data_IF_524742032357
#
_entry.id   IF_524742032357
#
_cell.length_a   1.000
_cell.length_b   1.000
_cell.length_c   1.000
_cell.angle_alpha   90.00
_cell.angle_beta   90.00
_cell.angle_gamma   90.00
#
_symmetry.space_group_name_H-M   'P 1'
#
loop_
_entity.id
_entity.type
_entity.pdbx_description
1 polymer ?
#
# COMPACT_ATOMS: atom_id res chain seq x y z
N UNK A 1 -1.72 1.47 37.72
CA UNK A 1 -1.27 2.35 37.03
C UNK A 1 -1.49 3.62 36.60
N UNK A 2 -0.76 4.34 36.92
CA UNK A 2 -1.00 6.09 36.03
C UNK A 2 0.21 5.88 35.15
N UNK A 3 -0.48 5.65 33.64
CA UNK A 3 0.38 5.89 32.49
C UNK A 3 0.61 7.10 32.04
N UNK A 4 1.78 7.79 32.44
CA UNK A 4 2.09 9.24 31.51
C UNK A 4 2.42 8.86 30.20
N UNK A 5 1.24 9.12 29.70
CA UNK A 5 1.36 8.58 28.03
C UNK A 5 0.45 9.78 27.25
N UNK A 6 1.19 10.65 26.71
CA UNK A 6 0.51 12.01 26.15
C UNK A 6 -0.27 11.00 24.67
N UNK A 7 0.53 10.72 23.72
CA UNK A 7 -0.03 10.37 22.63
C UNK A 7 0.79 9.05 22.10
N UNK A 8 -0.18 8.13 21.44
CA UNK A 8 -0.05 6.57 21.19
C UNK A 8 -0.55 7.09 19.72
N UNK A 9 0.73 6.69 18.58
CA UNK A 9 0.67 6.18 17.59
C UNK A 9 -0.02 4.91 16.78
N UNK A 10 -0.74 5.05 16.33
CA UNK A 10 -1.14 3.38 15.87
C UNK A 10 -1.78 3.79 14.70
N UNK A 11 -1.34 4.06 13.56
CA UNK A 11 -1.98 3.87 12.20
C UNK A 11 -0.97 4.55 11.16
N UNK A 12 -0.03 3.59 11.62
CA UNK A 12 0.92 3.57 10.70
C UNK A 12 0.65 3.18 9.05
N UNK A 13 -0.34 1.99 8.96
CA UNK A 13 -1.25 1.51 7.90
C UNK A 13 -1.57 3.41 6.89
N UNK A 14 -2.01 4.12 7.18
CA UNK A 14 -2.54 5.02 7.10
C UNK A 14 -1.69 6.30 6.65
N UNK A 15 -0.49 6.47 7.46
CA UNK A 15 0.66 7.49 6.99
C UNK A 15 1.42 7.10 7.70
N UNK A 16 2.88 7.18 7.94
CA UNK A 16 4.25 7.49 8.86
C UNK A 16 4.69 8.80 9.09
N UNK A 17 4.94 9.30 10.17
CA UNK A 17 5.98 10.74 9.98
C UNK A 17 7.40 10.28 9.38
N UNK A 18 7.51 12.09 8.81
CA UNK A 18 9.38 11.80 7.91
C UNK A 18 10.25 11.63 9.41
N UNK A 19 10.89 10.67 8.50
CA UNK A 19 12.14 10.30 10.05
C UNK A 19 13.13 11.25 10.05
N UNK A 20 14.02 11.77 10.93
CA UNK A 20 14.74 12.91 10.92
C UNK A 20 15.75 12.89 9.85
N UNK A 21 16.62 11.39 9.79
CA UNK A 21 17.42 11.11 8.31
C UNK A 21 17.09 11.37 7.25
N UNK A 22 15.63 10.93 6.91
CA UNK A 22 14.96 11.27 5.66
C UNK A 22 14.71 12.69 5.33
N UNK A 23 14.46 13.50 6.40
CA UNK A 23 14.54 15.22 6.63
C UNK A 23 15.99 15.63 6.77
N UNK A 24 16.71 15.76 7.34
CA UNK A 24 18.38 15.93 6.85
C UNK A 24 18.54 15.74 5.37
N UNK A 25 18.71 14.86 5.19
CA UNK A 25 18.90 14.65 3.41
C UNK A 25 18.30 15.37 2.63
N UNK A 26 16.89 15.70 3.14
CA UNK A 26 16.41 16.50 1.72
C UNK A 26 16.70 17.50 2.12
N UNK A 27 17.07 18.42 3.12
CA UNK A 27 16.52 19.52 3.47
C UNK A 27 17.79 20.88 2.67
N UNK A 28 18.90 20.17 2.24
CA UNK A 28 19.71 20.84 1.21
C UNK A 28 19.50 21.28 -0.34
N UNK A 29 18.54 20.25 -0.78
CA UNK A 29 17.74 20.63 -2.23
C UNK A 29 16.49 21.69 -2.05
N UNK A 30 16.37 22.10 -1.01
CA UNK A 30 15.35 23.01 -0.86
C UNK A 30 15.75 24.55 -1.14
N UNK A 31 16.69 24.79 -0.78
CA UNK A 31 17.64 26.13 -0.67
C UNK A 31 19.04 25.88 -0.92
N UNK A 32 20.17 25.15 -1.15
CA UNK A 32 20.84 25.27 -1.83
C UNK A 32 21.51 24.18 -3.05
N UNK A 33 21.21 23.16 -2.97
CA UNK A 33 20.96 22.44 -4.35
C UNK A 33 19.63 22.44 -5.06
N UNK A 34 19.04 23.02 -5.27
CA UNK A 34 17.61 23.64 -6.11
C UNK A 34 17.64 23.62 -7.56
N UNK A 35 18.83 23.43 -8.29
CA UNK A 35 18.52 23.64 -9.65
C UNK A 35 17.86 22.48 -10.53
N UNK A 36 16.97 23.21 -11.35
CA UNK A 36 16.32 22.29 -12.25
C UNK A 36 17.34 21.10 -12.95
N UNK A 37 16.64 19.78 -12.66
CA UNK A 37 17.59 19.12 -13.23
C UNK A 37 17.89 19.23 -15.01
N UNK A 38 16.76 19.61 -15.37
CA UNK A 38 17.07 19.66 -17.36
C UNK A 38 17.99 20.40 -17.26
N UNK A 39 18.52 21.73 -16.64
CA UNK A 39 19.35 22.57 -16.85
C UNK A 39 20.78 21.87 -17.43
N UNK A 40 21.68 22.98 -17.80
CA UNK A 40 22.69 22.09 -18.18
C UNK A 40 24.64 22.88 -17.22
N UNK A 41 23.64 23.89 -16.21
CA UNK A 41 24.80 24.16 -15.68
C UNK A 41 24.69 23.69 -13.96
N UNK A 42 25.79 23.42 -13.63
CA UNK A 42 26.75 22.55 -12.12
C UNK A 42 25.20 22.37 -11.40
N UNK A 43 24.80 23.74 -10.85
CA UNK A 43 24.23 23.52 -10.13
C UNK A 43 23.20 22.70 -9.76
N UNK A 44 22.63 22.10 -11.49
CA UNK A 44 21.35 21.34 -12.19
C UNK A 44 22.27 19.32 -11.85
N UNK A 45 23.49 20.10 -12.06
CA UNK A 45 23.96 18.35 -12.13
C UNK A 45 24.20 17.53 -11.04
N UNK A 46 24.10 18.23 -9.76
CA UNK A 46 24.04 17.58 -8.15
C UNK A 46 22.07 17.49 -7.97
N UNK A 47 21.54 18.29 -8.21
CA UNK A 47 20.29 17.79 -8.64
C UNK A 47 19.44 16.48 -9.31
N UNK A 48 20.65 16.26 -10.64
CA UNK A 48 20.28 15.15 -11.27
C UNK A 48 20.93 14.17 -10.90
N UNK A 49 22.21 14.07 -10.36
CA UNK A 49 22.78 13.17 -9.57
C UNK A 49 22.26 12.76 -8.41
N UNK A 50 21.66 13.42 -7.80
CA UNK A 50 20.52 12.99 -6.62
C UNK A 50 19.69 12.28 -6.72
N UNK A 51 18.81 12.79 -8.03
CA UNK A 51 17.52 11.44 -8.51
C UNK A 51 17.92 10.62 -8.99
N UNK A 52 19.31 10.25 -9.73
CA UNK A 52 19.90 8.85 -10.45
C UNK A 52 20.26 8.28 -8.75
N UNK A 53 20.75 9.16 -7.85
CA UNK A 53 21.28 8.09 -6.82
C UNK A 53 20.04 7.59 -6.20
N UNK A 54 19.11 8.33 -5.49
CA UNK A 54 17.66 8.05 -5.19
C UNK A 54 17.13 6.75 -5.92
N UNK A 55 16.93 6.69 -7.55
CA UNK A 55 16.74 5.98 -8.57
C UNK A 55 17.09 4.22 -8.35
N UNK A 56 18.95 4.64 -8.32
CA UNK A 56 19.58 3.22 -8.17
C UNK A 56 19.01 2.91 -6.61
N UNK A 57 18.78 3.31 -5.19
CA UNK A 57 18.14 2.84 -4.13
C UNK A 57 16.88 2.13 -3.94
N UNK A 58 16.14 2.47 -4.96
CA UNK A 58 14.65 2.16 -5.22
C UNK A 58 15.09 0.66 -5.86
N UNK A 59 15.55 1.24 -6.63
CA UNK A 59 16.02 -0.25 -7.85
C UNK A 59 16.78 -1.60 -7.30
N UNK A 60 17.60 -0.84 -6.55
CA UNK A 60 18.41 -2.40 -5.52
C UNK A 60 17.71 -2.57 -4.51
N UNK A 61 16.53 -2.08 -3.93
CA UNK A 61 15.93 -2.55 -3.27
C UNK A 61 14.77 -3.80 -3.52
N UNK A 62 14.04 -3.43 -4.93
CA UNK A 62 12.95 -4.38 -5.58
C UNK A 62 13.73 -4.85 -6.38
N UNK A 63 14.88 -5.46 -6.48
CA UNK A 63 16.19 -6.34 -7.35
C UNK A 63 15.46 -5.80 -9.13
N UNK A 64 15.23 -4.34 -9.11
CA UNK A 64 15.05 -4.45 -10.69
C UNK A 64 16.41 -3.08 -11.45
N UNK A 65 16.12 -3.05 -12.42
CA UNK A 65 17.08 -2.05 -13.07
C UNK A 65 16.84 -0.26 -12.91
N UNK A 66 17.77 0.72 -12.66
CA UNK A 66 17.02 2.00 -12.79
C UNK A 66 16.26 2.48 -13.57
N UNK A 67 16.87 2.02 -14.89
CA UNK A 67 15.85 2.60 -15.77
C UNK A 67 14.48 1.88 -15.79
N UNK A 68 13.95 1.15 -15.13
CA UNK A 68 12.85 0.71 -14.87
C UNK A 68 12.00 1.41 -13.81
N UNK A 69 12.29 2.20 -13.08
CA UNK A 69 11.37 3.40 -12.20
C UNK A 69 11.09 4.12 -12.56
N UNK A 70 10.02 4.85 -12.02
CA UNK A 70 9.02 5.95 -12.36
C UNK A 70 8.99 6.76 -11.36
N UNK A 71 9.16 7.77 -11.16
CA UNK A 71 9.01 8.79 -9.63
C UNK A 71 7.43 9.16 -10.37
N UNK A 72 6.73 9.44 -9.35
CA UNK A 72 5.25 9.49 -9.35
C UNK A 72 5.11 10.57 -7.70
N UNK A 73 3.97 10.99 -7.76
CA UNK A 73 3.09 11.86 -6.68
C UNK A 73 2.96 11.04 -5.55
N UNK A 74 3.05 9.81 -5.75
CA UNK A 74 2.22 8.91 -4.74
C UNK A 74 1.47 7.58 -5.14
N UNK A 75 1.32 6.82 -3.86
CA UNK A 75 0.89 5.10 -4.78
C UNK A 75 -0.46 5.17 -5.74
N UNK A 76 -1.79 6.38 -5.27
CA UNK A 76 -2.87 6.89 -6.50
C UNK A 76 -2.05 7.14 -8.15
N UNK A 77 -1.08 8.14 -7.99
CA UNK A 77 -0.80 8.02 -9.04
C UNK A 77 -0.01 6.93 -9.66
N UNK A 78 0.92 6.20 -9.22
CA UNK A 78 1.17 4.90 -9.69
C UNK A 78 0.53 4.10 -9.93
N UNK A 79 -0.51 3.55 -9.35
CA UNK A 79 -1.30 2.97 -9.67
C UNK A 79 -2.42 3.47 -10.95
N UNK A 80 -2.55 4.42 -10.82
CA UNK A 80 -3.62 5.28 -11.95
C UNK A 80 -2.74 5.21 -13.45
N UNK A 81 -1.32 5.59 -13.15
CA UNK A 81 -0.42 5.43 -14.74
C UNK A 81 -0.20 3.83 -15.07
N UNK A 82 -0.14 2.71 -14.28
CA UNK A 82 0.06 1.70 -14.61
C UNK A 82 -1.30 1.16 -15.21
N UNK A 83 -2.51 1.37 -14.97
CA UNK A 83 -3.77 0.90 -15.11
C UNK A 83 -4.35 1.28 -16.89
N UNK A 84 -3.90 3.09 -16.49
CA UNK A 84 -4.45 3.66 -17.29
C UNK A 84 -3.60 3.63 -18.60
N UNK A 85 -2.07 3.95 -18.43
CA UNK A 85 -1.11 3.79 -19.62
C UNK A 85 -0.98 2.67 -20.38
N UNK A 86 -1.68 1.55 -19.89
CA UNK A 86 -1.86 0.29 -20.27
C UNK A 86 -2.82 0.49 -20.93
N UNK A 87 -4.17 0.22 -20.80
CA UNK A 87 -5.77 0.15 -21.03
C UNK A 87 -6.11 0.87 -21.94
N UNK A 88 -5.40 2.20 -21.74
CA UNK A 88 -5.81 3.40 -22.81
C UNK A 88 -5.81 3.82 -24.46
N UNK A 89 -4.76 3.39 -24.50
CA UNK A 89 -4.03 2.99 -25.73
C UNK A 89 -4.49 2.49 -26.36
N UNK A 90 -4.81 1.33 -25.86
CA UNK A 90 -5.39 -0.16 -27.01
C UNK A 90 -6.83 -0.72 -26.94
N UNK A 91 -7.74 0.06 -26.36
CA UNK A 91 -9.05 -0.14 -26.22
C UNK A 91 -9.65 -1.00 -27.23
N UNK A 92 -9.27 -1.05 -28.63
CA UNK A 92 -10.13 -1.48 -29.45
C UNK A 92 -9.48 -2.48 -30.06
N UNK A 93 -8.33 -3.61 -29.70
CA UNK A 93 -7.49 -4.38 -30.27
C UNK A 93 -8.21 -5.94 -29.57
N UNK A 94 -9.50 -6.04 -28.96
CA UNK A 94 -9.59 -6.95 -28.70
C UNK A 94 -9.77 -7.54 -27.21
N UNK A 95 -8.94 -7.06 -26.68
CA UNK A 95 -8.33 -7.41 -24.81
C UNK A 95 -9.29 -6.30 -24.56
N UNK A 96 -10.68 -6.23 -23.63
CA UNK A 96 -11.11 -5.76 -22.83
C UNK A 96 -11.48 -5.95 -21.59
N UNK A 97 -11.00 -6.76 -21.03
CA UNK A 97 -11.39 -7.29 -19.90
C UNK A 97 -10.07 -6.95 -18.06
N UNK A 98 -10.48 -6.28 -18.03
CA UNK A 98 -9.49 -6.08 -16.53
C UNK A 98 -9.71 -7.23 -15.14
N UNK A 99 -8.87 -7.79 -14.61
CA UNK A 99 -8.83 -8.35 -13.52
C UNK A 99 -8.57 -8.02 -11.67
N UNK A 100 -9.51 -7.49 -11.05
CA UNK A 100 -9.05 -6.77 -9.92
C UNK A 100 -8.93 -7.90 -8.98
N UNK A 101 -8.40 -7.47 -7.60
CA UNK A 101 -8.75 -8.50 -6.26
C UNK A 101 -10.01 -7.75 -5.68
N UNK A 102 -10.88 -8.67 -4.85
CA UNK A 102 -12.38 -7.49 -4.28
C UNK A 102 -11.60 -6.85 -3.08
N UNK A 103 -10.65 -6.38 -2.77
CA UNK A 103 -9.61 -6.06 -1.01
C UNK A 103 -8.84 -5.36 -1.70
N UNK A 104 -9.00 -4.70 -3.33
CA UNK A 104 -7.85 -3.52 -3.80
C UNK A 104 -8.33 -2.42 -3.20
N UNK A 105 -7.45 -1.30 -3.17
CA UNK A 105 -7.09 0.02 -2.69
C UNK A 105 -8.37 0.57 -3.92
N UNK A 106 -9.10 1.53 -3.45
CA UNK A 106 -9.95 2.25 -4.41
C UNK A 106 -9.25 3.21 -5.03
N UNK A 107 -7.63 3.69 -5.63
CA UNK A 107 -6.75 3.82 -6.47
C UNK A 107 -6.52 2.35 -7.31
N UNK A 108 -6.89 1.46 -7.05
CA UNK A 108 -7.21 0.33 -8.30
C UNK A 108 -8.85 0.69 -8.63
N UNK A 109 -9.85 0.41 -7.55
CA UNK A 109 -11.26 -0.06 -7.80
C UNK A 109 -11.75 1.24 -8.73
N UNK A 110 -11.21 2.58 -8.65
CA UNK A 110 -12.07 3.72 -9.17
C UNK A 110 -11.46 4.04 -10.60
N UNK A 111 -10.40 3.82 -10.95
CA UNK A 111 -9.66 3.63 -12.41
C UNK A 111 -10.53 2.48 -13.31
N UNK A 112 -10.23 1.61 -12.51
CA UNK A 112 -11.17 0.25 -13.07
C UNK A 112 -12.76 0.04 -14.10
N UNK A 113 -13.39 0.78 -12.43
CA UNK A 113 -14.71 1.76 -12.34
C UNK A 113 -14.46 2.52 -13.46
N UNK A 114 -14.18 3.24 -13.89
CA UNK A 114 -13.96 4.39 -14.91
C UNK A 114 -13.46 3.83 -16.44
N UNK A 115 -12.83 2.81 -16.38
CA UNK A 115 -12.48 2.10 -17.53
C UNK A 115 -13.73 1.38 -18.08
N UNK A 116 -14.59 1.04 -17.31
CA UNK A 116 -15.96 0.31 -17.65
C UNK A 116 -16.51 1.82 -18.53
N UNK A 117 -16.76 3.09 -18.11
CA UNK A 117 -17.38 3.72 -19.10
C UNK A 117 -16.84 3.98 -20.67
N UNK A 118 -15.67 3.36 -20.73
CA UNK A 118 -15.31 3.09 -22.49
C UNK A 118 -14.69 1.92 -22.83
N UNK A 119 -16.01 0.95 -22.38
CA UNK A 119 -15.73 -0.49 -22.76
C UNK A 119 -14.93 -1.53 -22.57
N UNK A 120 -14.35 -1.41 -20.83
CA UNK A 120 -13.79 -2.58 -20.43
C UNK A 120 -14.98 -3.09 -19.57
N UNK A 121 -14.63 -4.48 -19.61
CA UNK A 121 -15.03 -5.41 -18.34
C UNK A 121 -14.46 -6.27 -17.34
N UNK A 122 -14.83 -5.07 -16.28
CA UNK A 122 -14.39 -5.37 -15.11
C UNK A 122 -14.71 -6.92 -14.17
N UNK A 123 -13.86 -7.44 -13.89
CA UNK A 123 -13.63 -8.84 -13.10
C UNK A 123 -13.75 -8.67 -11.79
N UNK A 124 -13.94 -8.80 -10.34
CA UNK A 124 -13.63 -9.27 -9.65
C UNK A 124 -13.13 -10.21 -9.02
N UNK A 125 -11.80 -10.74 -8.42
CA UNK A 125 -11.58 -11.85 -8.04
C UNK A 125 -11.84 -11.92 -6.83
N UNK A 126 -12.74 -13.37 -6.15
CA UNK A 126 -12.89 -13.16 -5.21
C UNK A 126 -11.77 -13.77 -3.98
N UNK A 127 -11.29 -13.74 -2.70
CA UNK A 127 -10.90 -13.64 -1.57
C UNK A 127 -11.69 -14.81 -0.46
N UNK A 128 -10.24 -15.71 -0.14
CA UNK A 128 -10.96 -16.54 1.29
C UNK A 128 -11.20 -15.90 2.30
N UNK A 129 -11.55 -16.74 3.71
CA UNK A 129 -11.89 -15.94 4.49
C UNK A 129 -10.04 -15.78 5.71
N UNK A 130 -9.37 -15.90 4.95
CA UNK A 130 -8.23 -14.99 5.03
C UNK A 130 -7.60 -13.92 4.47
N UNK A 131 -8.67 -13.50 3.70
CA UNK A 131 -8.37 -12.25 2.42
C UNK A 131 -7.17 -12.79 1.62
N UNK A 132 -6.87 -14.23 0.89
CA UNK A 132 -5.99 -14.45 -0.15
C UNK A 132 -6.88 -14.92 -1.28
N UNK A 133 -6.29 -15.23 -2.48
CA UNK A 133 -6.76 -14.62 -3.50
C UNK A 133 -7.21 -16.50 -3.78
N UNK A 134 -8.39 -16.43 -4.41
CA UNK A 134 -9.18 -17.59 -4.56
C UNK A 134 -8.51 -18.34 -6.09
N UNK A 135 -7.18 -19.41 -6.28
CA UNK A 135 -7.15 -19.67 -7.69
C UNK A 135 -7.74 -20.19 -8.40
N UNK A 136 -8.66 -20.78 -8.04
CA UNK A 136 -9.34 -21.54 -8.83
C UNK A 136 -10.16 -20.07 -9.74
N UNK A 137 -10.67 -19.78 -9.01
CA UNK A 137 -11.93 -18.28 -9.40
C UNK A 137 -10.73 -17.54 -10.10
N UNK A 138 -9.40 -17.42 -10.01
CA UNK A 138 -8.29 -16.51 -10.44
C UNK A 138 -8.22 -16.89 -11.71
N UNK A 139 -7.36 -18.41 -11.78
CA UNK A 139 -7.32 -19.05 -12.70
C UNK A 139 -8.71 -19.16 -13.90
N UNK A 140 -10.04 -19.09 -13.33
CA UNK A 140 -11.39 -19.10 -14.23
C UNK A 140 -11.89 -17.61 -15.30
N UNK A 141 -10.85 -16.52 -14.46
CA UNK A 141 -11.39 -15.13 -14.76
C UNK A 141 -10.14 -14.94 -16.06
N UNK A 142 -8.99 -15.23 -15.43
CA UNK A 142 -8.29 -15.12 -17.34
C UNK A 142 -8.54 -15.52 -18.37
N UNK A 143 -8.82 -14.88 -19.18
CA UNK A 143 -9.47 -15.04 -20.63
C UNK A 143 -8.38 -14.71 -21.65
N UNK A 144 -8.70 -14.74 -22.70
CA UNK A 144 -7.95 -14.31 -24.03
C UNK A 144 -8.44 -12.85 -24.18
N UNK A 145 -8.91 -12.26 -23.54
CA UNK A 145 -9.80 -11.17 -23.66
C UNK A 145 -8.93 -10.12 -22.23
N UNK A 146 -8.27 -10.77 -21.52
CA UNK A 146 -7.85 -10.32 -20.47
C UNK A 146 -6.67 -9.15 -20.71
N UNK A 147 -6.71 -8.40 -20.59
CA UNK A 147 -5.80 -6.96 -20.97
C UNK A 147 -4.83 -6.77 -19.81
N UNK A 148 -5.22 -6.88 -18.24
CA UNK A 148 -4.76 -6.11 -16.92
C UNK A 148 -5.63 -7.14 -15.98
N UNK A 149 -4.21 -7.12 -15.29
CA UNK A 149 -4.52 -7.78 -13.75
C UNK A 149 -3.71 -6.78 -12.64
N UNK A 150 -4.42 -6.35 -12.17
CA UNK A 150 -3.84 -5.58 -10.53
C UNK A 150 -4.74 -6.36 -9.10
N UNK A 151 -3.26 -7.06 -8.82
CA UNK A 151 -3.11 -7.62 -6.99
C UNK A 151 -2.69 -7.59 -6.13
N UNK A 152 -2.96 -6.40 -5.53
CA UNK A 152 -2.19 -5.83 -4.38
C UNK A 152 -1.59 -6.72 -3.48
N UNK A 153 0.13 -6.15 -3.08
CA UNK A 153 0.86 -7.69 -2.69
C UNK A 153 0.75 -7.50 -1.67
N UNK A 154 0.00 -6.48 -0.38
CA UNK A 154 -0.45 -6.95 1.14
C UNK A 154 -1.30 -5.70 1.22
N UNK A 155 -2.13 -6.05 2.01
CA UNK A 155 -3.49 -5.29 1.66
C UNK A 155 -3.51 -4.32 3.13
N UNK A 156 -3.73 -2.99 3.12
CA UNK A 156 -3.72 -2.08 4.02
C UNK A 156 -4.90 -2.06 5.29
N UNK A 157 -5.67 -2.96 5.24
CA UNK A 157 -6.77 -3.27 6.51
C UNK A 157 -6.55 -4.35 7.18
N UNK A 158 -6.48 -5.57 6.78
CA UNK A 158 -6.65 -6.69 7.46
C UNK A 158 -4.80 -7.37 7.30
N UNK A 159 -3.75 -7.05 6.68
CA UNK A 159 -2.24 -7.23 6.70
C UNK A 159 -1.91 -8.23 5.56
N UNK A 160 -3.45 -9.03 4.87
CA UNK A 160 -3.01 -10.23 3.87
C UNK A 160 -1.80 -9.63 3.03
N UNK A 161 -1.15 -11.19 2.75
CA UNK A 161 -0.45 -11.42 1.84
C UNK A 161 -0.34 -12.16 0.25
N UNK A 162 -0.80 -11.74 -0.66
CA UNK A 162 -0.93 -12.60 -1.77
C UNK A 162 0.63 -13.49 -2.59
N UNK A 163 0.44 -14.19 -2.78
CA UNK A 163 1.02 -15.16 -3.56
C UNK A 163 1.28 -15.00 -4.97
N UNK A 164 2.15 -13.55 -5.29
CA UNK A 164 1.72 -12.75 -6.31
C UNK A 164 2.51 -13.86 -7.63
N UNK A 165 3.34 -14.17 -7.18
CA UNK A 165 4.62 -15.63 -7.72
C UNK A 165 3.89 -16.50 -8.44
N UNK A 166 2.85 -17.00 -7.84
CA UNK A 166 2.06 -18.14 -8.22
C UNK A 166 0.77 -17.66 -9.42
N UNK A 167 0.14 -16.28 -9.00
CA UNK A 167 -0.26 -15.80 -9.90
C UNK A 167 -0.31 -15.13 -10.95
N UNK A 168 1.16 -14.94 -11.03
CA UNK A 168 1.89 -14.53 -12.37
C UNK A 168 2.05 -15.68 -13.12
N UNK A 169 2.68 -17.01 -12.71
CA UNK A 169 2.99 -18.36 -13.51
C UNK A 169 1.80 -18.71 -13.98
N UNK A 170 0.51 -18.40 -13.38
CA UNK A 170 -0.60 -18.64 -14.30
C UNK A 170 -0.64 -17.54 -15.11
N UNK A 171 -0.80 -16.17 -15.05
CA UNK A 171 -0.73 -15.66 -16.26
C UNK A 171 -0.02 -15.93 -17.88
N UNK A 172 1.57 -15.92 -16.86
CA UNK A 172 2.40 -16.05 -17.86
C UNK A 172 1.96 -17.53 -19.21
N UNK A 173 1.41 -18.91 -18.47
CA UNK A 173 1.12 -19.77 -18.83
C UNK A 173 0.06 -19.64 -19.75
N UNK A 174 -1.52 -18.73 -19.25
CA UNK A 174 -2.58 -18.33 -20.55
C UNK A 174 -1.77 -17.44 -21.43
N UNK A 175 -1.12 -16.73 -21.13
CA UNK A 175 -0.16 -16.03 -22.66
C UNK A 175 -0.05 -16.74 -23.41
N UNK A 176 0.58 -17.75 -23.17
CA UNK A 176 1.13 -19.19 -24.10
C UNK A 176 0.13 -19.46 -25.02
N UNK A 177 -1.03 -19.93 -24.25
CA UNK A 177 -2.13 -20.74 -24.63
C UNK A 177 -2.86 -19.70 -25.67
N UNK A 178 -3.00 -18.13 -25.02
CA UNK A 178 -4.00 -17.60 -25.97
C UNK A 178 -3.19 -16.75 -27.13
N UNK A 179 -1.65 -16.52 -27.02
CA UNK A 179 -0.54 -16.36 -27.50
C UNK A 179 -1.23 -14.51 -27.38
N UNK A 180 -1.14 -13.91 -26.59
CA UNK A 180 -1.34 -12.76 -26.05
C UNK A 180 -0.74 -12.26 -24.98
N UNK A 181 -0.23 -11.15 -24.80
CA UNK A 181 0.38 -10.18 -23.57
C UNK A 181 -0.76 -9.84 -22.71
N UNK A 182 -0.70 -10.21 -21.71
CA UNK A 182 -1.74 -9.65 -20.40
C UNK A 182 -0.80 -9.41 -19.02
N UNK A 183 -0.69 -7.97 -18.98
CA UNK A 183 0.34 -7.13 -17.91
C UNK A 183 -0.43 -7.22 -16.94
N UNK A 184 0.42 -7.74 -15.56
CA UNK A 184 0.30 -7.86 -14.32
C UNK A 184 0.93 -7.55 -13.50
N UNK A 185 0.33 -6.33 -12.77
CA UNK A 185 -0.02 -4.88 -11.45
C UNK A 185 0.20 -5.43 -10.08
N UNK A 186 1.26 -4.96 -9.90
CA UNK A 186 0.91 -5.46 -8.27
C UNK A 186 0.74 -4.00 -7.41
N UNK A 187 0.34 -3.93 -6.43
CA UNK A 187 -0.06 -2.55 -5.40
C UNK A 187 1.15 -3.02 -4.22
N UNK A 188 2.22 -2.37 -3.86
CA UNK A 188 3.21 -2.87 -2.67
C UNK A 188 3.04 -1.90 -2.35
N UNK A 189 2.69 -0.72 -1.80
CA UNK A 189 2.46 0.20 -1.05
C UNK A 189 2.55 -0.18 0.44
N UNK A 190 1.74 -1.13 1.00
CA UNK A 190 1.79 -1.58 2.70
C UNK A 190 2.96 -2.61 2.10
N UNK A 191 3.36 -2.66 1.23
CA UNK A 191 4.63 -4.28 1.55
C UNK A 191 6.01 -3.64 1.42
N UNK A 192 6.43 -2.28 0.89
CA UNK A 192 7.65 -1.75 1.00
C UNK A 192 7.81 -1.72 2.38
N UNK A 193 9.26 -2.43 2.81
CA UNK A 193 10.15 -1.59 4.19
C UNK A 193 9.24 -2.80 5.09
N UNK A 194 8.74 -3.76 4.52
CA UNK A 194 7.86 -4.76 5.96
C UNK A 194 8.36 -5.89 5.38
N UNK A 195 8.25 -6.53 3.97
CA UNK A 195 8.24 -8.14 3.74
C UNK A 195 9.43 -7.37 2.06
N UNK A 196 10.09 -9.01 1.87
CA UNK A 196 11.18 -8.55 0.85
C UNK A 196 10.28 -8.38 -0.40
N UNK A 197 11.03 -7.33 -1.30
CA UNK A 197 10.37 -7.90 -3.00
C UNK A 197 11.36 -7.90 -3.68
N UNK A 198 10.89 -8.45 -4.34
CA UNK A 198 12.01 -9.01 -5.73
C UNK A 198 10.88 -8.96 -7.11
N UNK A 199 11.55 -8.09 -8.21
CA UNK A 199 10.03 -7.85 -8.82
C UNK A 199 10.51 -9.16 -9.69
N UNK A 200 11.95 -9.41 -10.45
CA UNK A 200 12.36 -10.53 -11.75
C UNK A 200 11.94 -11.67 -10.53
N UNK A 201 11.41 -11.85 -9.16
CA UNK A 201 11.23 -13.27 -8.72
C UNK A 201 10.10 -13.58 -8.65
N UNK A 202 9.26 -12.19 -8.31
CA UNK A 202 8.02 -11.99 -8.23
C UNK A 202 7.23 -12.39 -10.32
N UNK A 203 7.74 -12.15 -11.13
CA UNK A 203 7.59 -11.78 -12.63
C UNK A 203 6.45 -11.02 -13.06
N UNK A 204 6.25 -9.99 -12.40
CA UNK A 204 5.47 -9.15 -12.42
C UNK A 204 5.88 -8.21 -13.62
N UNK A 205 5.01 -7.15 -14.37
CA UNK A 205 5.05 -6.17 -15.30
C UNK A 205 5.22 -4.66 -14.85
N UNK A 206 4.88 -4.31 -13.69
CA UNK A 206 4.31 -3.14 -12.77
C UNK A 206 3.84 -3.41 -11.46
N UNK A 207 4.81 -2.71 -10.56
CA UNK A 207 4.64 -2.40 -9.46
C UNK A 207 4.71 -0.76 -8.75
N UNK A 208 3.62 -0.43 -7.68
CA UNK A 208 3.85 0.54 -7.04
C UNK A 208 4.36 0.90 -5.99
N UNK A 209 4.75 2.33 -5.92
CA UNK A 209 5.23 2.33 -4.11
C UNK A 209 4.79 3.75 -3.70
N UNK A 210 4.67 3.94 -2.13
CA UNK A 210 4.17 4.97 -1.76
C UNK A 210 5.08 5.58 -0.38
N UNK A 211 5.99 6.58 -0.31
CA UNK A 211 7.04 6.86 0.01
C UNK A 211 6.60 7.19 1.34
N UNK A 212 5.29 7.76 1.79
CA UNK A 212 4.89 8.16 3.33
C UNK A 212 4.22 6.92 3.86
N UNK A 213 4.39 5.68 3.48
CA UNK A 213 4.33 4.04 4.14
C UNK A 213 5.22 3.58 4.92
N UNK A 214 6.45 4.52 4.49
CA UNK A 214 8.01 3.90 5.08
C UNK A 214 8.90 4.84 5.33
N UNK A 215 8.34 6.33 6.46
CA UNK A 215 9.00 6.90 6.51
C UNK A 215 9.54 8.33 5.49
N UNK A 216 9.29 8.72 4.02
CA UNK A 216 9.45 9.10 3.34
C UNK A 216 8.27 10.48 3.61
N UNK A 217 8.62 11.60 2.69
CA UNK A 217 7.36 12.90 2.93
C UNK A 217 6.50 11.86 1.85
N UNK A 218 5.03 12.45 2.04
CA UNK A 218 4.02 12.58 1.33
C UNK A 218 4.48 12.73 0.16
N UNK A 219 3.32 12.73 -0.89
CA UNK A 219 3.62 13.39 -2.33
C UNK A 219 4.61 13.05 -3.18
N UNK A 220 5.10 11.89 -2.98
CA UNK A 220 6.12 10.88 -3.81
C UNK A 220 5.83 9.75 -3.67
N UNK A 221 6.11 9.12 -4.67
CA UNK A 221 6.05 7.51 -4.92
C UNK A 221 6.62 7.01 -6.25
N UNK A 222 6.82 5.66 -6.62
CA UNK A 222 7.42 5.53 -7.51
C UNK A 222 6.19 4.26 -8.15
N UNK A 223 7.11 4.19 -9.79
CA UNK A 223 6.18 2.97 -10.34
C UNK A 223 7.31 2.47 -11.16
N UNK A 224 7.49 1.13 -10.57
CA UNK A 224 8.29 -0.16 -11.62
C UNK A 224 7.79 -0.33 -12.66
N UNK A 225 8.08 -0.24 -13.84
CA UNK A 225 7.97 -0.33 -14.95
C UNK A 225 8.85 -1.31 -15.93
N UNK A 226 8.39 -3.12 -15.62
CA UNK A 226 9.01 -3.63 -16.60
C UNK A 226 10.06 -3.33 -17.83
N UNK A 227 10.80 -3.49 -18.44
CA UNK A 227 11.91 -2.99 -19.65
C UNK A 227 11.66 -3.43 -21.10
N UNK A 228 10.29 -4.48 -20.91
CA UNK A 228 9.59 -5.02 -22.40
C UNK A 228 7.98 -4.17 -22.18
N UNK A 229 7.80 -3.51 -21.37
CA UNK A 229 6.29 -2.68 -21.19
C UNK A 229 6.60 -1.10 -21.26
N UNK A 230 5.75 -0.60 -22.66
CA UNK A 230 5.40 0.71 -22.58
C UNK A 230 4.14 1.27 -21.53
N UNK A 231 4.03 2.00 -21.05
CA UNK A 231 3.04 3.09 -20.34
C UNK A 231 2.88 4.24 -21.19
N UNK A 232 1.65 4.75 -21.39
CA UNK A 232 1.25 6.15 -22.12
C UNK A 232 0.94 6.68 -21.05
N UNK A 233 1.71 7.68 -20.89
CA UNK A 233 2.26 9.11 -19.81
C UNK A 233 0.44 9.46 -19.40
N UNK A 234 0.39 9.73 -17.75
CA UNK A 234 -0.88 10.46 -17.75
C UNK A 234 -0.61 11.94 -18.09
N UNK A 235 0.39 12.62 -17.74
CA UNK A 235 0.58 13.86 -17.51
C UNK A 235 1.66 14.11 -18.64
N UNK A 236 1.44 14.21 -19.96
CA UNK A 236 1.80 14.95 -21.17
C UNK A 236 2.88 16.41 -20.82
N UNK A 237 3.50 16.83 -21.37
CA UNK A 237 4.66 18.04 -21.36
C UNK A 237 6.04 17.69 -21.79
N UNK A 238 6.96 18.18 -20.72
CA UNK A 238 8.64 18.26 -20.95
C UNK A 238 9.18 16.68 -21.08
N UNK A 239 8.64 16.02 -20.93
CA UNK A 239 9.53 14.49 -21.09
C UNK A 239 9.93 13.95 -19.97
N UNK A 240 10.26 14.57 -18.54
CA UNK A 240 10.89 14.11 -17.50
C UNK A 240 10.40 12.97 -17.70
N UNK A 241 10.98 12.25 -16.51
CA UNK A 241 11.20 10.44 -16.30
C UNK A 241 10.89 9.99 -17.36
N UNK A 242 11.58 9.99 -18.59
CA UNK A 242 12.01 8.93 -19.55
C UNK A 242 10.50 9.03 -20.23
N UNK A 243 10.09 10.05 -20.55
CA UNK A 243 8.80 10.44 -20.80
C UNK A 243 7.73 9.93 -20.41
N UNK A 244 7.33 9.01 -19.18
CA UNK A 244 6.81 8.08 -18.35
C UNK A 244 6.10 8.88 -17.49
N UNK A 245 6.41 10.48 -17.29
CA UNK A 245 5.81 11.14 -16.41
C UNK A 245 6.39 12.70 -16.30
N UNK A 246 5.86 13.66 -17.31
CA UNK A 246 6.42 14.94 -17.68
C UNK A 246 5.79 16.22 -16.16
N UNK A 247 6.54 16.95 -16.18
CA UNK A 247 6.88 17.98 -14.85
C UNK A 247 8.26 17.72 -14.51
N UNK A 248 8.32 19.50 -13.89
CA UNK A 248 9.95 19.38 -13.22
C UNK A 248 9.80 18.29 -11.69
N UNK A 249 10.69 17.64 -11.80
CA UNK A 249 10.84 16.47 -10.87
C UNK A 249 11.40 17.29 -9.47
N UNK A 250 10.28 16.74 -8.05
CA UNK A 250 10.43 16.91 -6.83
C UNK A 250 11.62 16.95 -6.27
N UNK A 251 13.02 16.93 -6.59
CA UNK A 251 14.62 16.59 -6.35
C UNK A 251 14.41 16.39 -4.90
N UNK A 252 13.38 16.79 -3.51
CA UNK A 252 14.07 16.77 -2.22
C UNK A 252 13.16 16.01 -1.70
N UNK A 253 11.84 15.69 -2.57
CA UNK A 253 11.23 14.34 -2.07
C UNK A 253 11.45 12.98 -2.39
N UNK A 254 12.24 13.15 -3.94
CA UNK A 254 12.88 12.24 -4.50
C UNK A 254 14.30 11.46 -3.55
N UNK A 255 15.12 12.73 -3.22
CA UNK A 255 15.93 12.02 -2.33
C UNK A 255 15.27 11.75 -1.03
N UNK A 256 14.35 11.92 -0.20
CA UNK A 256 13.53 11.42 0.87
C UNK A 256 13.31 10.30 0.57
N UNK A 257 12.44 9.87 -0.65
CA UNK A 257 12.23 8.11 -0.38
C UNK A 257 13.30 7.02 -0.95
N UNK A 258 14.32 7.69 -1.74
CA UNK A 258 15.51 6.84 -1.56
C UNK A 258 16.61 7.01 -0.53
N UNK A 259 16.05 7.70 0.61
CA UNK A 259 16.83 7.65 1.93
C UNK A 259 16.01 7.07 2.52
N UNK A 260 14.95 7.24 2.77
CA UNK A 260 13.52 6.93 3.57
C UNK A 260 13.48 4.79 2.89
N UNK A 261 13.81 4.35 1.86
CA UNK A 261 13.74 3.18 1.32
C UNK A 261 14.74 1.95 1.87
N UNK A 262 16.52 3.06 2.00
CA UNK A 262 17.51 2.30 2.57
C UNK A 262 17.54 1.81 3.48
N UNK A 263 17.15 2.84 4.43
CA UNK A 263 16.37 2.78 6.23
C UNK A 263 15.64 1.48 6.00
N UNK A 264 14.59 1.83 5.37
CA UNK A 264 13.47 0.87 5.67
C UNK A 264 13.95 -0.66 5.15
N UNK A 265 14.26 -0.74 4.54
CA UNK A 265 15.26 -2.22 4.22
C UNK A 265 15.94 -2.43 4.60
N UNK A 266 17.12 -2.06 5.42
CA UNK A 266 17.99 -2.59 6.40
C UNK A 266 17.06 -2.29 7.70
N UNK A 267 16.23 -2.42 8.06
CA UNK A 267 15.60 -2.37 9.44
C UNK A 267 14.02 -3.49 9.16
N UNK A 268 13.84 -3.65 7.93
CA UNK A 268 13.00 -4.71 7.86
C UNK A 268 12.66 -5.76 8.59
N UNK A 269 13.68 -6.80 8.86
CA UNK A 269 13.90 -7.72 9.66
C UNK A 269 13.39 -7.15 11.02
N UNK A 270 14.07 -6.38 11.76
CA UNK A 270 13.75 -5.83 13.09
C UNK A 270 12.64 -5.60 13.30
N UNK A 271 11.91 -4.76 12.40
CA UNK A 271 10.56 -4.16 11.88
C UNK A 271 9.36 -5.33 12.06
N UNK A 272 9.48 -6.19 11.37
CA UNK A 272 8.80 -7.80 11.58
C UNK A 272 8.44 -8.10 12.98
N UNK A 273 9.70 -8.41 13.40
CA UNK A 273 9.98 -9.28 14.88
C UNK A 273 9.86 -8.60 15.78
N UNK A 274 9.56 -7.02 16.03
CA UNK A 274 9.29 -6.21 16.78
C UNK A 274 8.00 -5.62 16.74
N UNK A 275 7.49 -5.81 15.69
CA UNK A 275 5.71 -5.40 15.64
C UNK A 275 5.38 -6.68 15.60
N UNK A 276 5.47 -7.51 15.10
CA UNK A 276 5.09 -9.21 15.65
C UNK A 276 5.11 -9.15 16.98
N UNK A 277 5.90 -9.21 17.70
CA UNK A 277 5.55 -8.99 19.25
C UNK A 277 4.52 -8.49 19.92
N UNK A 278 4.65 -7.10 18.83
CA UNK A 278 3.72 -6.00 19.96
C UNK A 278 2.37 -6.38 19.31
N UNK A 279 2.20 -6.88 18.07
CA UNK A 279 0.27 -7.74 18.23
C UNK A 279 0.14 -8.68 18.67
N UNK A 280 1.21 -9.79 18.92
CA UNK A 280 0.93 -10.91 19.58
C UNK A 280 0.63 -10.53 20.84
N UNK A 281 1.13 -9.60 21.57
CA UNK A 281 0.90 -8.89 22.69
C UNK A 281 0.00 -8.14 22.99
N UNK A 282 -0.78 -7.34 21.80
CA UNK A 282 -1.76 -6.77 21.86
C UNK A 282 -3.28 -7.87 22.08
N UNK A 283 -2.92 -8.86 20.90
CA UNK A 283 -4.28 -9.69 21.13
C UNK A 283 -4.42 -11.09 22.20
N UNK A 284 -3.35 -11.01 22.71
CA UNK A 284 -2.92 -11.80 24.15
C UNK A 284 -3.68 -10.75 24.85
N UNK A 285 -3.30 -9.96 25.29
CA UNK A 285 -4.11 -9.03 26.26
C UNK A 285 -5.30 -8.44 26.17
N UNK A 286 -5.75 -8.39 25.45
CA UNK A 286 -7.23 -7.86 24.63
C UNK A 286 -8.26 -9.22 24.88
N UNK A 287 -7.66 -10.77 24.26
CA UNK A 287 -8.35 -11.91 24.90
C UNK A 287 -8.93 -12.15 26.21
N UNK A 288 -8.02 -11.64 27.26
CA UNK A 288 -7.98 -11.72 28.56
C UNK A 288 -8.71 -10.97 29.09
N UNK A 289 -9.32 -9.60 28.24
CA UNK A 289 -9.95 -8.37 28.64
C UNK A 289 -11.66 -8.00 28.50
N UNK A 290 -11.65 -8.62 26.79
CA UNK A 290 -12.38 -8.73 26.10
C UNK A 290 -12.82 -9.82 25.07
N UNK A 291 -12.81 -11.09 26.16
CA UNK A 291 -13.20 -12.35 25.27
C UNK A 291 -13.61 -12.89 24.19
N UNK A 292 -14.51 -11.92 23.62
CA UNK A 292 -15.31 -11.94 22.56
C UNK A 292 -14.94 -11.11 21.75
N UNK A 293 -14.33 -10.53 21.46
CA UNK A 293 -13.63 -9.91 20.10
C UNK A 293 -13.30 -10.83 19.25
N UNK A 294 -13.85 -10.25 17.32
CA UNK A 294 -13.31 -10.99 16.92
C UNK A 294 -12.21 -10.56 15.53
N UNK A 295 -10.94 -10.80 15.93
CA UNK A 295 -9.66 -10.72 15.04
C UNK A 295 -10.45 -11.19 13.48
N UNK A 296 -9.78 -10.12 12.49
CA UNK A 296 -9.80 -9.86 10.81
C UNK A 296 -8.85 -9.66 10.29
N UNK A 297 -7.64 -9.76 11.20
CA UNK A 297 -6.56 -9.80 10.62
C UNK A 297 -6.23 -10.94 9.88
N UNK A 298 -5.56 -11.18 8.48
CA UNK A 298 -5.07 -12.66 7.96
C UNK A 298 -3.85 -13.25 9.08
N UNK A 299 -3.78 -14.24 8.95
CA UNK A 299 -3.01 -15.40 9.77
C UNK A 299 -1.47 -15.25 9.67
N UNK A 300 -1.21 -15.31 8.20
CA UNK A 300 0.16 -15.42 7.67
C UNK A 300 0.52 -13.79 6.74
N UNK A 301 -0.05 -12.39 7.62
CA UNK A 301 -0.32 -11.26 6.76
C UNK A 301 1.23 -10.50 7.45
N UNK A 302 1.09 -9.23 7.21
CA UNK A 302 1.91 -8.30 7.71
C UNK A 302 1.67 -8.08 9.22
N UNK A 303 2.48 -8.58 9.59
CA UNK A 303 2.82 -8.21 11.62
C UNK A 303 2.74 -6.82 12.02
N UNK A 304 2.39 -5.70 11.52
CA UNK A 304 1.96 -4.62 11.88
C UNK A 304 0.85 -3.95 12.17
N UNK A 305 -0.04 -5.36 11.38
CA UNK A 305 -1.42 -4.73 11.08
C UNK A 305 -2.54 -5.70 12.32
N UNK A 306 -3.09 -4.91 13.31
CA UNK A 306 -4.10 -5.42 13.87
C UNK A 306 -5.45 -4.96 13.76
N UNK A 307 -6.63 -6.02 12.67
CA UNK A 307 -7.94 -5.28 12.80
C UNK A 307 -8.61 -6.61 13.84
N UNK A 308 -9.51 -6.03 13.81
CA UNK A 308 -10.66 -6.47 14.65
C UNK A 308 -12.35 -5.86 15.22
N UNK A 309 -13.32 -6.31 15.37
CA UNK A 309 -14.52 -5.71 15.91
C UNK A 309 -14.67 -6.26 17.26
N UNK A 310 -15.51 -5.92 17.99
CA UNK A 310 -16.44 -6.07 19.26
C UNK A 310 -17.57 -6.01 19.20
N UNK A 311 -18.32 -7.34 19.31
CA UNK A 311 -19.19 -7.61 18.43
C UNK A 311 -20.51 -6.62 19.75
N UNK A 312 -21.81 -6.29 19.34
CA UNK A 312 -22.57 -4.86 19.71
C UNK A 312 -22.33 -4.02 19.53
N UNK A 313 -20.63 -3.46 19.21
CA UNK A 313 -20.33 -1.87 19.23
C UNK A 313 -19.81 -1.53 17.70
N UNK A 314 -20.10 -0.09 17.34
CA UNK A 314 -19.55 0.19 16.09
C UNK A 314 -18.22 1.09 16.50
N UNK A 315 -17.38 0.54 15.39
CA UNK A 315 -15.73 1.03 15.44
C UNK A 315 -15.41 2.62 15.79
N UNK A 316 -16.49 3.49 15.22
CA UNK A 316 -16.62 5.05 15.00
C UNK A 316 -16.42 5.25 16.61
N UNK A 317 -17.31 4.87 17.60
CA UNK A 317 -17.51 5.48 19.26
C UNK A 317 -16.14 5.25 19.92
N UNK A 318 -15.77 4.04 19.00
CA UNK A 318 -14.41 3.45 19.90
C UNK A 318 -13.57 4.76 19.52
N UNK A 319 -13.07 4.35 17.78
CA UNK A 319 -12.03 5.54 17.80
C UNK A 319 -12.38 6.56 18.41
N UNK A 320 -13.48 7.36 18.42
CA UNK A 320 -13.69 8.90 19.43
C UNK A 320 -13.24 8.29 20.59
N UNK A 321 -13.46 7.64 21.77
CA UNK A 321 -13.10 6.92 22.77
C UNK A 321 -11.60 7.22 23.10
N UNK A 322 -10.81 6.13 21.74
CA UNK A 322 -9.54 5.95 21.99
C UNK A 322 -8.54 7.69 21.57
N UNK A 323 -9.13 8.16 21.11
CA UNK A 323 -8.60 9.23 20.83
C UNK A 323 -8.88 10.78 21.93
N UNK A 324 -9.72 10.55 22.91
CA UNK A 324 -9.83 11.04 24.00
C UNK A 324 -9.06 10.79 25.12
N UNK A 325 -8.56 9.64 24.93
CA UNK A 325 -7.49 9.19 25.27
C UNK A 325 -5.99 9.41 25.09
N UNK A 326 -5.60 10.05 24.00
CA UNK A 326 -4.68 10.28 23.28
C UNK A 326 -3.49 8.85 22.05
N UNK A 327 -4.75 7.89 21.66
CA UNK A 327 -4.76 6.66 21.19
C UNK A 327 -5.33 6.71 19.55
N UNK A 328 -4.42 7.18 18.59
CA UNK A 328 -4.69 7.22 16.93
C UNK A 328 -4.88 5.90 16.61
N UNK A 329 -6.05 5.56 16.02
CA UNK A 329 -6.39 4.33 15.97
C UNK A 329 -7.14 4.52 13.96
N UNK A 330 -7.71 4.17 13.52
CA UNK A 330 -8.29 4.39 12.05
C UNK A 330 -9.51 2.99 11.94
N UNK A 331 -10.53 3.06 11.56
CA UNK A 331 -11.55 2.17 11.03
C UNK A 331 -11.09 1.35 9.49
N UNK A 332 -11.32 0.04 8.96
CA UNK A 332 -10.58 -0.26 8.19
C UNK A 332 -11.07 0.29 6.85
N UNK A 333 -11.80 1.28 6.87
CA UNK A 333 -12.24 2.28 5.64
C UNK A 333 -12.24 3.38 6.09
N UNK A 334 -11.01 3.91 6.54
CA UNK A 334 -9.96 5.75 6.72
C UNK A 334 -10.21 6.52 5.57
N UNK A 335 -10.36 5.74 4.11
CA UNK A 335 -10.69 6.90 2.80
C UNK A 335 -11.80 7.30 3.05
N UNK A 336 -13.19 7.07 3.44
CA UNK A 336 -14.33 7.29 2.90
C UNK A 336 -14.99 8.53 4.33
N UNK A 337 -14.32 9.86 4.20
CA UNK A 337 -14.88 10.79 5.21
C UNK A 337 -16.52 11.52 5.25
N UNK A 338 -17.09 11.08 4.10
CA UNK A 338 -18.48 10.68 4.15
C UNK A 338 -19.46 9.95 4.33
N UNK A 339 -18.96 8.66 4.77
CA UNK A 339 -20.35 7.76 5.05
C UNK A 339 -20.13 6.84 5.80
N UNK A 340 -20.73 5.89 6.74
CA UNK A 340 -20.90 4.77 7.56
C UNK A 340 -20.86 3.91 6.67
N UNK A 341 -19.90 3.38 5.55
CA UNK A 341 -20.08 2.12 4.92
C UNK A 341 -18.86 0.90 6.18
N UNK A 342 -20.03 -0.35 5.85
CA UNK A 342 -18.90 -1.06 5.97
C UNK A 342 -17.65 -1.27 5.16
N UNK A 343 -16.29 -1.68 5.88
CA UNK A 343 -15.29 -2.10 5.08
C UNK A 343 -15.87 -3.07 3.58
N UNK A 344 -15.64 -3.10 2.27
CA UNK A 344 -15.32 -3.75 1.54
C UNK A 344 -14.47 -5.16 1.23
N UNK A 345 -13.37 -4.69 1.95
CA UNK A 345 -11.99 -5.50 2.24
C UNK A 345 -13.41 -7.08 3.52
N UNK A 346 -13.35 -5.87 4.36
CA UNK A 346 -13.95 -7.11 5.68
C UNK A 346 -15.42 -8.15 4.74
N UNK A 347 -16.03 -7.11 4.19
CA UNK A 347 -17.23 -8.00 3.53
C UNK A 347 -16.61 -9.15 2.06
N UNK A 348 -15.88 -8.53 1.51
CA UNK A 348 -15.04 -9.45 0.62
C UNK A 348 -14.81 -10.87 1.58
N UNK A 349 -14.31 -10.88 2.81
CA UNK A 349 -14.11 -11.91 3.42
C UNK A 349 -14.83 -12.67 3.99
N UNK A 350 -16.47 -12.29 3.73
CA UNK A 350 -16.98 -12.54 4.27
C UNK A 350 -17.59 -12.74 6.14
N UNK A 351 -17.13 -11.26 6.01
CA UNK A 351 -17.23 -11.16 7.62
C UNK A 351 -18.58 -10.37 7.83
N UNK A 352 -19.78 -10.86 8.47
CA UNK A 352 -21.13 -9.86 9.01
C UNK A 352 -20.89 -8.64 8.93
N UNK A 353 -21.90 -7.71 8.49
CA UNK A 353 -22.00 -6.53 7.95
C UNK A 353 -21.72 -5.51 9.27
N UNK A 354 -22.26 -5.65 10.11
CA UNK A 354 -22.59 -5.48 11.68
C UNK A 354 -21.01 -5.79 12.12
N UNK A 355 -20.41 -6.43 12.25
CA UNK A 355 -19.28 -6.64 12.72
C UNK A 355 -17.69 -5.47 11.60
N UNK A 356 -18.07 -5.56 10.51
CA UNK A 356 -17.35 -4.60 9.39
C UNK A 356 -17.72 -2.94 9.58
N UNK A 357 -18.73 -3.05 10.30
CA UNK A 357 -19.18 -1.45 10.47
C UNK A 357 -18.43 -1.36 12.26
N UNK A 358 -18.27 -1.97 12.83
CA UNK A 358 -17.70 -2.04 14.00
C UNK A 358 -15.99 -2.51 14.15
N UNK A 359 -15.43 -2.52 12.91
CA UNK A 359 -14.02 -2.94 13.11
C UNK A 359 -13.41 -1.77 13.29
N UNK A 360 -12.18 -2.10 13.87
CA UNK A 360 -10.94 -1.11 14.24
C UNK A 360 -9.27 -1.29 13.71
N UNK A 361 -9.20 -1.15 13.29
CA UNK A 361 -7.74 -1.39 12.46
C UNK A 361 -6.60 -0.86 13.55
N UNK A 362 -5.56 -1.18 13.89
CA UNK A 362 -4.58 -0.66 15.04
C UNK A 362 -3.17 -1.24 13.80
N UNK A 363 -2.53 -0.59 13.70
CA UNK A 363 -0.90 -0.29 12.67
C UNK A 363 0.40 0.10 13.22
N UNK A 364 0.99 -0.87 13.91
CA UNK A 364 2.17 -0.53 14.66
C UNK A 364 3.41 -0.12 13.69
N UNK A 365 4.52 0.49 14.19
CA UNK A 365 5.89 0.97 13.90
C UNK A 365 6.61 0.82 15.16
N UNK A 366 8.21 0.74 14.12
CA UNK A 366 9.15 0.45 15.38
C UNK A 366 9.29 1.81 16.59
N UNK A 367 8.66 3.12 16.61
CA UNK A 367 8.40 3.57 17.98
C UNK A 367 7.78 3.44 18.94
N UNK A 368 6.60 1.82 18.36
CA UNK A 368 5.53 1.83 19.23
C UNK A 368 6.28 0.87 20.49
N UNK A 369 6.08 1.08 21.86
CA UNK A 369 6.82 0.35 22.44
C UNK A 369 5.38 -1.08 23.81
N UNK A 370 5.84 -1.68 24.43
CA UNK A 370 5.27 -2.57 24.94
C UNK A 370 4.56 -1.95 25.80
N UNK A 371 4.96 -0.89 26.36
CA UNK A 371 3.93 -0.25 27.94
C UNK A 371 2.78 0.51 27.19
N UNK A 372 2.99 0.96 25.57
CA UNK A 372 1.90 1.76 24.88
C UNK A 372 0.64 0.49 24.56
N UNK A 373 1.45 -0.51 24.00
CA UNK A 373 0.43 -1.74 23.99
C UNK A 373 -0.91 -1.91 25.17
N UNK A 374 0.18 -2.32 26.55
CA UNK A 374 -0.57 -2.01 27.49
C UNK A 374 -1.45 -1.20 27.98
N UNK A 375 -1.15 -0.16 27.30
CA UNK A 375 -2.24 1.53 27.63
C UNK A 375 -3.42 1.05 26.67
N UNK A 376 -2.74 0.97 25.81
CA UNK A 376 -4.05 0.60 24.53
C UNK A 376 -5.16 -0.36 25.00
N UNK A 377 -5.01 -1.95 25.20
CA UNK A 377 -5.80 -2.57 25.55
C UNK A 377 -6.55 -1.71 26.95
N UNK A 378 -6.09 -1.62 28.05
CA UNK A 378 -6.77 -0.74 29.00
C UNK A 378 -8.00 0.45 28.69
N UNK A 379 -7.02 1.26 27.83
CA UNK A 379 -8.02 2.11 27.38
C UNK A 379 -8.95 1.91 26.32
N UNK A 380 -9.03 0.69 26.03
CA UNK A 380 -9.68 0.22 25.09
C UNK A 380 -11.29 -0.65 25.31
N UNK A 381 -10.64 -1.49 26.55
CA UNK A 381 -11.76 -1.73 27.87
C UNK A 381 -12.33 -0.96 28.21
N UNK A 382 -12.26 -0.04 28.81
CA UNK A 382 -12.56 0.76 29.66
C UNK A 382 -14.02 1.50 28.74
N UNK A 383 -13.11 2.07 27.63
CA UNK A 383 -14.05 2.99 26.36
C UNK A 383 -15.45 2.02 25.88
N UNK A 384 -14.75 0.66 25.71
CA UNK A 384 -15.73 -0.38 25.59
C UNK A 384 -16.72 -0.39 26.76
N UNK A 385 -16.35 -0.63 28.30
CA UNK A 385 -17.62 -0.71 29.07
C UNK A 385 -18.48 0.62 29.14
N UNK A 386 -17.55 1.82 28.93
CA UNK A 386 -18.80 3.08 28.58
C UNK A 386 -19.84 2.56 27.62
N UNK A 387 -19.75 2.34 26.61
CA UNK A 387 -20.30 1.98 25.51
C UNK A 387 -21.72 1.05 25.82
N UNK A 388 -21.08 0.12 26.81
CA UNK A 388 -22.39 -0.56 26.95
C UNK A 388 -23.20 -0.69 28.10
N UNK A 389 -22.79 0.54 28.96
CA UNK A 389 -23.48 0.92 29.92
C UNK A 389 -24.26 1.87 29.36
#
# INVERSE_FOLDING_TARGET
MTFEIDQVYCDSAATTPVSSEVLEEMLPFFTESFGNPSSLYMLSQDSRSAIEFSRDKLAKVINSNPSEITFTSGGTESNNLAMKGICLPEIHEGQNEIVISTIEHHAIIHPAEQLKSIGYEVKYCPVDDDGIIKIDDFLNMVTNKTKFISIMLANNEIGSVQNIKALVEIVREKEKDFNKKIYFHTDAVQAVGKISIDVKNLGVDLLSISGHKFNAPKGIGALYINEYVTVEPLLDGGGQERQNRSGTENVPSIVGIGKAIEIAESNRENFYNHTKDLSDRFIRLLRNKIPDFVLHSSNNGLSNIVNFSIPNIQGEPILIGLDFKGIMASSGSACSTASIEPSHVLLAKGVDEKLALGSVRLSFSNSNTFEEIDYIVESLYEVCKDLKS
#
